data_IF_437948810803
#
_entry.id   IF_437948810803
#
_cell.length_a   1.000
_cell.length_b   1.000
_cell.length_c   1.000
_cell.angle_alpha   90.00
_cell.angle_beta   90.00
_cell.angle_gamma   90.00
#
_symmetry.space_group_name_H-M   'P 1'
#
loop_
_entity.id
_entity.type
_entity.pdbx_description
1 polymer ?
#
# COMPACT_ATOMS: atom_id res chain seq x y z
N UNK A 1 -9.63 -5.92 15.80
CA UNK A 1 -8.76 -5.91 14.74
C UNK A 1 -9.01 -5.29 13.20
N UNK A 2 -7.96 -4.49 13.15
CA UNK A 2 -8.30 -3.36 11.78
C UNK A 2 -7.01 -3.30 10.98
N UNK A 3 -7.06 -3.27 9.75
CA UNK A 3 -5.84 -2.89 8.94
C UNK A 3 -5.65 -1.29 8.84
N UNK A 4 -4.78 -1.07 8.94
CA UNK A 4 -4.11 0.05 8.94
C UNK A 4 -3.52 0.67 7.34
N UNK A 5 -3.36 2.08 7.06
CA UNK A 5 -2.66 2.80 5.84
C UNK A 5 -1.63 3.23 6.53
N UNK A 6 -0.47 3.28 6.19
CA UNK A 6 0.60 3.85 6.98
C UNK A 6 1.78 4.18 5.57
N UNK A 7 2.75 4.77 6.67
CA UNK A 7 3.61 5.73 5.84
C UNK A 7 4.66 5.01 6.24
N UNK A 8 5.88 4.04 5.19
CA UNK A 8 7.03 3.06 5.51
C UNK A 8 7.78 3.90 5.86
N UNK A 9 8.44 3.53 7.04
CA UNK A 9 9.80 4.43 7.64
C UNK A 9 9.14 4.85 9.15
N UNK A 10 8.01 4.78 9.04
CA UNK A 10 7.12 5.91 10.33
C UNK A 10 7.22 5.06 11.65
N UNK A 11 7.11 4.92 12.90
CA UNK A 11 6.77 4.98 13.97
C UNK A 11 5.66 3.62 14.13
N UNK A 12 5.51 2.32 14.61
CA UNK A 12 5.33 1.45 14.61
C UNK A 12 4.09 1.69 15.87
N UNK A 13 2.77 2.04 15.53
CA UNK A 13 1.98 1.72 16.94
C UNK A 13 1.92 0.24 17.47
N UNK A 14 1.52 0.03 18.73
CA UNK A 14 1.19 -0.44 19.81
C UNK A 14 0.06 -1.90 18.98
N UNK A 15 0.04 -3.22 18.80
CA UNK A 15 -0.86 -3.89 18.27
C UNK A 15 -0.69 -3.46 16.47
N UNK A 16 -0.13 -3.17 16.03
CA UNK A 16 0.15 -3.01 14.53
C UNK A 16 -0.47 -3.76 13.56
N UNK A 17 0.48 -4.78 14.07
CA UNK A 17 0.70 -5.68 13.43
C UNK A 17 1.76 -6.14 12.50
N UNK A 18 1.51 -6.71 11.36
CA UNK A 18 2.39 -7.03 10.36
C UNK A 18 2.22 -5.63 9.37
N UNK A 19 3.55 -5.36 9.33
CA UNK A 19 3.26 -4.37 8.13
C UNK A 19 3.63 -4.72 6.98
N UNK A 20 2.96 -4.47 5.85
CA UNK A 20 3.31 -5.31 4.85
C UNK A 20 3.38 -4.03 3.58
N UNK A 21 4.75 -3.98 2.97
CA UNK A 21 5.34 -2.86 1.98
C UNK A 21 4.30 -3.29 0.37
N UNK A 22 3.58 -2.30 0.24
CA UNK A 22 3.52 -2.07 -1.13
C UNK A 22 4.02 -1.25 -2.10
N UNK A 23 5.16 -1.77 -1.73
CA UNK A 23 5.91 -0.76 -3.07
C UNK A 23 6.86 -1.65 -3.86
N UNK A 24 7.26 -0.83 -5.16
CA UNK A 24 7.31 -1.63 -6.05
C UNK A 24 9.08 -2.08 -6.33
N UNK A 25 9.70 -1.21 -4.95
CA UNK A 25 11.29 -1.56 -5.12
C UNK A 25 11.40 -1.46 -3.29
N UNK A 26 12.15 -2.04 -2.58
CA UNK A 26 12.75 -2.34 -1.25
C UNK A 26 13.61 -0.45 -1.63
N UNK A 27 13.73 -0.28 0.25
CA UNK A 27 14.55 0.42 0.47
C UNK A 27 15.81 0.69 0.21
N UNK A 28 16.23 1.64 -0.43
CA UNK A 28 17.92 2.19 -1.03
C UNK A 28 19.04 2.04 -0.06
N UNK A 29 20.00 1.38 0.12
CA UNK A 29 20.80 1.27 0.87
C UNK A 29 20.99 0.31 2.20
N UNK A 30 19.64 0.04 2.53
CA UNK A 30 19.32 -1.30 3.42
C UNK A 30 18.95 -2.14 3.71
N UNK A 31 19.79 -2.43 4.18
CA UNK A 31 20.08 -4.38 4.30
C UNK A 31 19.03 -4.88 4.33
N UNK A 32 18.82 -6.28 3.75
CA UNK A 32 17.41 -6.65 3.74
C UNK A 32 17.31 -7.55 5.77
N UNK A 33 17.84 -7.53 6.40
CA UNK A 33 17.87 -7.87 7.92
C UNK A 33 17.47 -6.99 8.63
N UNK A 34 16.91 -5.24 7.84
CA UNK A 34 16.89 -4.34 8.58
C UNK A 34 16.03 -3.92 8.39
N UNK A 35 14.90 -4.01 7.52
CA UNK A 35 13.72 -3.86 6.91
C UNK A 35 12.69 -3.66 7.90
N UNK A 36 12.55 -4.99 8.98
CA UNK A 36 11.59 -4.18 9.96
C UNK A 36 11.89 -3.74 11.18
N UNK A 37 13.18 -4.13 11.61
CA UNK A 37 13.94 -3.29 12.19
C UNK A 37 13.97 -1.97 12.47
N UNK A 38 13.91 -1.21 10.98
CA UNK A 38 14.01 0.20 10.63
C UNK A 38 12.89 0.52 10.09
N UNK A 39 11.75 -0.20 10.98
CA UNK A 39 10.23 0.54 10.62
C UNK A 39 9.87 0.81 8.84
N UNK A 40 10.77 -0.41 8.37
CA UNK A 40 10.26 -0.22 7.01
C UNK A 40 8.82 -1.34 6.59
N UNK A 41 9.14 -2.19 6.85
CA UNK A 41 8.36 -3.73 6.19
C UNK A 41 8.51 -4.89 7.16
N UNK A 42 7.11 -5.79 7.43
CA UNK A 42 7.96 -7.15 7.56
C UNK A 42 7.75 -7.96 6.93
N UNK A 43 6.74 -7.48 5.50
CA UNK A 43 6.74 -8.24 4.37
C UNK A 43 7.02 -7.64 3.41
N UNK A 44 7.62 -8.22 2.11
CA UNK A 44 7.50 -7.05 1.20
C UNK A 44 6.42 -7.52 -0.21
N UNK A 45 5.66 -6.44 -0.86
CA UNK A 45 4.91 -7.01 -1.26
C UNK A 45 4.48 -6.43 -2.27
N UNK A 46 5.49 -6.87 -3.72
CA UNK A 46 5.11 -5.35 -4.78
C UNK A 46 3.69 -5.68 -5.91
N UNK A 47 3.12 -6.68 -5.68
CA UNK A 47 2.19 -7.40 -6.59
C UNK A 47 1.05 -6.48 -5.75
N UNK A 48 1.20 -5.54 -4.91
CA UNK A 48 0.22 -4.16 -4.46
C UNK A 48 0.63 -3.31 -4.65
N UNK A 49 1.49 -3.02 -5.30
CA UNK A 49 2.45 -1.83 -6.03
C UNK A 49 1.68 -1.25 -7.01
N UNK A 50 1.78 0.02 -7.69
CA UNK A 50 1.75 0.40 -9.25
C UNK A 50 2.68 -0.21 -10.05
N UNK A 51 2.77 -0.21 -11.08
CA UNK A 51 3.83 -1.11 -11.95
C UNK A 51 4.59 -0.07 -12.45
N UNK A 52 6.17 -0.47 -12.81
CA UNK A 52 7.09 0.95 -13.49
C UNK A 52 6.45 2.01 -14.35
N UNK A 53 5.74 1.61 -14.92
CA UNK A 53 4.73 2.73 -15.87
C UNK A 53 3.94 3.67 -15.24
N UNK A 54 3.26 3.23 -14.27
CA UNK A 54 2.46 3.91 -13.17
C UNK A 54 2.84 5.02 -12.59
N UNK A 55 4.43 4.38 -11.77
CA UNK A 55 4.93 4.77 -10.83
C UNK A 55 5.39 6.20 -11.51
N UNK A 56 5.98 6.01 -12.56
CA UNK A 56 6.18 7.31 -13.42
C UNK A 56 5.35 8.49 -14.06
N UNK A 57 4.07 7.91 -13.92
CA UNK A 57 2.49 8.88 -13.89
C UNK A 57 3.09 10.03 -12.68
N UNK A 58 2.97 9.11 -11.16
CA UNK A 58 2.66 9.76 -10.40
C UNK A 58 4.04 10.58 -10.03
N UNK A 59 5.22 10.42 -10.46
CA UNK A 59 6.05 11.23 -10.48
C UNK A 59 6.50 12.18 -11.57
N UNK A 60 5.53 12.47 -12.32
CA UNK A 60 5.59 13.89 -13.33
C UNK A 60 3.80 14.29 -13.22
N UNK A 61 3.37 13.99 -12.36
CA UNK A 61 1.78 14.22 -11.67
C UNK A 61 1.93 15.76 -11.46
N UNK A 62 1.35 16.99 -11.65
CA UNK A 62 1.61 18.26 -11.38
C UNK A 62 -0.05 18.82 -11.08
N UNK A 63 -0.96 18.31 -12.09
CA UNK A 63 -2.13 18.48 -11.79
C UNK A 63 -3.50 17.32 -11.43
N UNK A 64 -4.45 17.82 -11.32
CA UNK A 64 -5.29 17.12 -10.37
C UNK A 64 -6.03 15.90 -11.61
N UNK A 65 -5.92 16.46 -12.99
CA UNK A 65 -6.00 15.77 -14.08
C UNK A 65 -5.02 14.19 -14.12
N UNK A 66 -3.76 14.47 -14.02
CA UNK A 66 -2.63 13.44 -14.41
C UNK A 66 -2.77 12.86 -13.11
N UNK A 67 -2.96 13.41 -12.28
CA UNK A 67 -2.83 12.49 -10.58
C UNK A 67 -4.20 11.69 -10.85
N UNK A 68 -5.52 12.10 -11.36
CA UNK A 68 -6.85 11.07 -11.51
C UNK A 68 -6.01 9.87 -12.99
N UNK A 69 -5.61 10.12 -13.86
CA UNK A 69 -4.58 9.37 -14.19
C UNK A 69 -4.27 8.12 -13.68
N UNK A 70 -3.28 8.88 -12.87
CA UNK A 70 -2.84 7.38 -12.22
C UNK A 70 -3.54 6.79 -11.10
N UNK A 71 -4.03 7.45 -10.23
CA UNK A 71 -5.14 6.99 -9.54
C UNK A 71 -6.32 5.37 -11.09
N UNK A 72 -6.53 5.91 -11.95
CA UNK A 72 -6.95 5.11 -12.48
C UNK A 72 -6.87 3.87 -13.01
N UNK A 73 -5.06 4.39 -13.30
CA UNK A 73 -4.28 3.56 -14.13
C UNK A 73 -3.56 2.32 -12.66
N UNK A 74 -3.40 2.72 -11.72
CA UNK A 74 -3.03 1.60 -10.47
C UNK A 74 -4.62 1.12 -10.38
N UNK A 75 -5.73 1.37 -10.35
CA UNK A 75 -7.22 0.71 -10.02
C UNK A 75 -7.32 -0.24 -10.81
N UNK A 76 -6.54 -0.12 -12.06
CA UNK A 76 -7.01 -1.10 -13.23
C UNK A 76 -6.17 -2.23 -12.77
N UNK A 77 -5.02 -1.97 -12.63
CA UNK A 77 -3.91 -3.00 -12.42
C UNK A 77 -4.34 -3.78 -11.20
N UNK A 78 -5.07 -3.09 -10.21
CA UNK A 78 -5.87 -3.93 -8.90
C UNK A 78 -6.83 -4.57 -9.12
N UNK A 79 -7.33 -4.37 -10.51
CA UNK A 79 -8.65 -5.31 -10.90
C UNK A 79 -8.36 -6.50 -11.02
N UNK A 80 -7.30 -6.91 -11.71
CA UNK A 80 -6.33 -8.42 -12.32
C UNK A 80 -6.64 -9.18 -10.84
N UNK A 81 -7.38 -10.04 -11.68
CA UNK A 81 -7.65 -11.73 -10.62
C UNK A 81 -7.05 -11.73 -9.44
N UNK A 82 -5.99 -11.70 -9.48
CA UNK A 82 -4.80 -12.01 -8.55
C UNK A 82 -4.93 -10.81 -7.63
N UNK A 83 -4.73 -9.62 -7.55
CA UNK A 83 -4.95 -8.95 -6.94
C UNK A 83 -5.91 -8.05 -6.47
N UNK A 84 -6.97 -8.30 -6.97
CA UNK A 84 -8.57 -8.25 -6.73
C UNK A 84 -8.47 -9.71 -5.17
N UNK A 85 -8.25 -10.76 -6.16
CA UNK A 85 -8.26 -11.80 -4.54
C UNK A 85 -7.47 -11.76 -3.42
N UNK A 86 -5.96 -11.04 -3.62
CA UNK A 86 -5.48 -10.40 -2.66
C UNK A 86 -6.29 -9.21 -1.75
N UNK A 87 -6.83 -8.62 -2.36
CA UNK A 87 -7.19 -7.53 -1.85
C UNK A 87 -8.90 -7.85 -0.78
N UNK A 88 -9.22 -8.86 -1.74
CA UNK A 88 -10.38 -9.42 -0.72
C UNK A 88 -9.75 -10.03 0.59
N UNK A 89 -8.65 -11.04 0.11
CA UNK A 89 -8.25 -11.94 1.76
C UNK A 89 -7.79 -10.62 2.40
N UNK A 90 -7.24 -9.66 2.04
CA UNK A 90 -6.93 -8.98 3.36
C UNK A 90 -7.62 -7.86 3.68
N UNK A 91 -8.97 -7.79 2.93
CA UNK A 91 -10.27 -7.30 3.67
C UNK A 91 -11.15 -8.21 5.01
N UNK A 92 -11.09 -9.39 4.48
CA UNK A 92 -11.69 -10.91 5.28
C UNK A 92 -10.32 -10.46 6.40
N UNK A 93 -9.18 -10.56 6.28
CA UNK A 93 -8.20 -10.67 7.22
C UNK A 93 -8.55 -9.69 8.24
N UNK A 94 -8.45 -8.23 7.83
CA UNK A 94 -9.01 -7.46 9.05
C UNK A 94 -10.18 -7.53 10.07
N UNK A 95 -11.14 -8.64 10.00
CA UNK A 95 -11.69 -8.30 10.74
C UNK A 95 -11.16 -9.67 11.57
N UNK A 96 -9.92 -10.01 11.92
CA UNK A 96 -9.46 -11.28 12.46
C UNK A 96 -7.87 -11.23 12.92
N UNK A 97 -7.48 -9.88 12.29
CA UNK A 97 -5.80 -9.65 13.04
C UNK A 97 -5.66 -8.12 12.45
N UNK A 98 -4.48 -7.70 13.11
CA UNK A 98 -4.03 -6.16 12.67
C UNK A 98 -2.93 -6.54 11.81
N UNK A 99 -2.99 -5.67 10.62
CA UNK A 99 -2.19 -5.40 9.72
C UNK A 99 -2.20 -3.80 9.75
N UNK A 100 -1.08 -3.61 8.67
CA UNK A 100 -0.60 -1.93 7.71
C UNK A 100 -0.26 -2.55 6.50
N UNK A 101 -0.46 -1.76 5.44
CA UNK A 101 -0.18 -1.60 4.00
C UNK A 101 0.56 -0.13 3.86
N UNK A 102 1.52 -0.46 2.98
CA UNK A 102 2.45 1.26 3.59
C UNK A 102 3.19 1.35 2.14
N UNK A 103 3.48 2.49 2.03
CA UNK A 103 4.43 3.12 1.20
C UNK A 103 5.40 4.38 1.28
N UNK A 104 5.88 4.44 0.79
CA UNK A 104 7.15 5.45 0.93
C UNK A 104 6.88 6.99 1.46
N UNK A 105 5.69 7.46 0.48
CA UNK A 105 4.74 8.99 -0.06
C UNK A 105 4.88 9.35 1.28
N UNK A 106 4.81 10.69 1.43
CA UNK A 106 4.74 11.45 2.55
C UNK A 106 2.75 11.86 2.69
N UNK A 107 2.17 12.01 1.36
CA UNK A 107 1.05 12.32 1.32
C UNK A 107 0.32 11.18 0.90
N UNK A 108 -0.78 10.40 1.69
CA UNK A 108 -1.46 9.31 1.28
C UNK A 108 -2.80 9.64 0.20
N UNK A 109 -3.12 10.88 0.02
CA UNK A 109 -3.85 11.92 -0.88
C UNK A 109 -3.27 11.68 -2.50
N UNK A 110 -1.92 12.06 -2.66
CA UNK A 110 -1.08 11.43 -3.58
C UNK A 110 -0.31 10.44 -3.81
N UNK A 111 -0.92 9.74 -2.91
CA UNK A 111 -0.25 8.25 -3.00
C UNK A 111 -1.40 7.21 -3.64
N UNK A 112 -0.84 5.70 -4.11
CA UNK A 112 -1.87 4.88 -4.61
C UNK A 112 -2.23 4.44 -3.20
N UNK A 113 -1.93 4.41 -1.77
CA UNK A 113 -2.45 4.11 -0.91
C UNK A 113 -4.08 4.40 -0.96
N UNK A 114 -4.18 5.96 -1.24
CA UNK A 114 -5.66 6.23 -1.01
C UNK A 114 -6.59 5.46 -1.76
N UNK A 115 -5.87 4.76 -3.12
CA UNK A 115 -6.79 4.01 -3.50
C UNK A 115 -7.06 2.58 -3.30
N UNK A 116 -6.02 1.95 -2.80
CA UNK A 116 -5.77 0.56 -1.84
C UNK A 116 -6.90 0.78 -0.96
N UNK A 117 -7.07 1.62 0.03
CA UNK A 117 -8.02 1.97 1.22
C UNK A 117 -9.15 1.99 0.65
N UNK A 118 -9.38 2.40 -0.06
CA UNK A 118 -11.04 2.56 -0.95
C UNK A 118 -11.16 1.37 -1.36
N UNK A 119 -10.05 0.35 -2.18
CA UNK A 119 -10.37 -0.81 -2.39
C UNK A 119 -10.27 -2.23 -1.24
N UNK A 120 -10.19 -1.41 -0.49
CA UNK A 120 -10.02 -2.56 1.21
C UNK A 120 -11.41 -2.14 1.48
N UNK A 121 -12.04 -1.39 2.15
CA UNK A 121 -13.29 -1.07 2.22
C UNK A 121 -14.40 -1.76 0.74
N UNK A 122 -14.28 -1.21 0.07
CA UNK A 122 -15.35 -1.34 -0.75
C UNK A 122 -15.27 -2.60 -0.97
N UNK A 123 -14.15 -3.87 -0.64
CA UNK A 123 -14.35 -5.33 -0.41
C UNK A 123 -14.83 -5.72 0.99
N UNK A 124 -15.13 -4.43 1.77
CA UNK A 124 -15.69 -4.70 3.61
C UNK A 124 -14.72 -4.91 4.33
N UNK A 125 -13.22 -4.78 4.05
CA UNK A 125 -12.47 -4.36 5.58
C UNK A 125 -12.53 -3.15 6.57
N UNK A 126 -11.83 -3.89 7.51
CA UNK A 126 -12.44 -2.76 8.79
C UNK A 126 -10.78 -1.92 8.65
N UNK A 127 -10.75 -0.49 8.15
CA UNK A 127 -10.20 0.18 8.34
C UNK A 127 -10.07 1.33 9.41
N UNK A 128 -9.11 1.47 9.59
CA UNK A 128 -8.81 2.39 11.09
C UNK A 128 -8.18 4.05 10.03
#
# INVERSE_FOLDING_TARGET
MVARIVRLGSERITDEGIRIGTVHRPPRGVAKTDFATHNWFDVWFPNLAPSAATVKLAHSATTTQEWNTFFKRYRAEMASPANAHTIELLAALSHHSNFSVGCYCEDEAHCHRSVLRSLLIDKGAKVA
#
